data_IF_828145977765
#
_entry.id   IF_828145977765
#
_cell.length_a   1.000
_cell.length_b   1.000
_cell.length_c   1.000
_cell.angle_alpha   90.00
_cell.angle_beta   90.00
_cell.angle_gamma   90.00
#
_symmetry.space_group_name_H-M   'P 1'
#
loop_
_entity.id
_entity.type
_entity.pdbx_description
1 polymer ?
#
# COMPACT_ATOMS: atom_id res chain seq x y z
N UNK A 1 -11.91 25.72 4.70
CA UNK A 1 -12.67 26.83 3.99
C UNK A 1 -14.09 25.84 4.23
N UNK A 2 -14.30 24.20 4.47
CA UNK A 2 -15.56 24.08 5.25
C UNK A 2 -16.36 24.57 5.92
N UNK A 3 -15.55 24.47 7.30
CA UNK A 3 -15.90 25.16 8.34
C UNK A 3 -16.73 26.73 8.20
N UNK A 4 -16.03 27.51 7.07
CA UNK A 4 -16.68 28.95 6.91
C UNK A 4 -18.01 28.56 6.41
N UNK A 5 -18.08 27.71 5.17
CA UNK A 5 -19.37 26.87 4.81
C UNK A 5 -20.49 26.68 5.56
N UNK A 6 -20.10 25.72 6.62
CA UNK A 6 -20.72 25.79 7.70
C UNK A 6 -21.44 26.81 8.75
N UNK A 7 -20.99 28.12 8.43
CA UNK A 7 -20.82 29.56 9.22
C UNK A 7 -20.20 29.58 10.89
N UNK A 8 -18.79 29.08 10.45
CA UNK A 8 -18.21 28.79 11.72
C UNK A 8 -17.30 30.52 11.85
N UNK A 9 -17.48 31.09 13.02
CA UNK A 9 -16.52 32.18 12.64
C UNK A 9 -15.38 32.15 13.14
N UNK A 10 -15.01 31.50 14.03
CA UNK A 10 -13.89 30.96 14.94
C UNK A 10 -13.75 29.38 15.00
N UNK A 11 -11.97 29.33 15.10
CA UNK A 11 -11.29 28.02 15.38
C UNK A 11 -10.90 28.20 16.81
N UNK A 12 -11.07 26.81 17.11
CA UNK A 12 -10.53 26.17 18.54
C UNK A 12 -9.68 25.36 18.90
N UNK A 13 -8.43 25.30 19.69
CA UNK A 13 -8.23 23.90 19.63
C UNK A 13 -7.19 23.67 21.35
N UNK A 14 -6.85 22.78 22.09
CA UNK A 14 -5.78 22.28 23.10
C UNK A 14 -4.59 22.21 22.92
N UNK A 15 -3.90 22.86 23.48
CA UNK A 15 -2.21 22.83 23.39
C UNK A 15 -1.67 22.29 24.72
N UNK A 16 -1.03 21.48 25.11
CA UNK A 16 -0.42 20.99 26.23
C UNK A 16 0.49 22.24 26.72
N UNK A 17 0.23 23.17 28.38
CA UNK A 17 1.17 24.38 28.66
C UNK A 17 2.71 23.68 28.67
N UNK A 18 3.18 24.74 28.17
CA UNK A 18 4.82 23.89 27.83
C UNK A 18 5.55 23.09 26.73
N UNK A 19 5.01 23.24 25.66
CA UNK A 19 4.83 22.89 24.27
C UNK A 19 4.92 24.31 23.61
N UNK A 20 6.23 24.83 23.64
CA UNK A 20 6.57 26.15 23.25
C UNK A 20 6.54 26.09 21.98
N UNK A 21 7.28 24.69 20.89
CA UNK A 21 6.50 24.52 19.64
C UNK A 21 5.80 24.89 18.80
N UNK A 22 4.72 24.49 19.77
CA UNK A 22 3.24 24.01 19.29
C UNK A 22 2.94 25.96 19.55
N UNK A 23 2.76 26.13 20.50
CA UNK A 23 2.45 27.66 20.72
C UNK A 23 3.11 28.72 20.27
N UNK A 24 4.06 28.41 19.83
CA UNK A 24 4.60 29.46 19.10
C UNK A 24 3.93 29.36 17.35
N UNK A 25 3.66 28.03 16.87
CA UNK A 25 3.40 28.06 15.68
C UNK A 25 1.62 28.72 15.52
N UNK A 26 0.96 28.51 16.80
CA UNK A 26 -0.74 28.66 16.34
C UNK A 26 -0.63 30.14 17.01
N UNK A 27 0.11 30.30 17.54
CA UNK A 27 0.06 31.80 17.50
C UNK A 27 0.35 32.76 16.12
N UNK A 28 1.77 32.39 15.27
CA UNK A 28 2.00 32.53 14.17
C UNK A 28 0.39 32.69 13.47
N UNK A 29 -0.06 31.44 13.98
CA UNK A 29 -1.72 31.29 12.65
C UNK A 29 -2.88 32.44 12.98
N UNK A 30 -2.42 33.40 13.98
CA UNK A 30 -3.33 33.87 14.74
C UNK A 30 -4.12 33.90 15.96
N UNK A 31 -3.66 32.48 16.67
CA UNK A 31 -4.48 31.82 17.69
C UNK A 31 -4.05 32.54 19.07
N UNK A 32 -4.66 33.53 20.03
CA UNK A 32 -4.73 33.47 21.33
C UNK A 32 -5.30 32.71 21.94
N UNK A 33 -4.68 33.11 23.28
CA UNK A 33 -5.07 32.06 24.78
C UNK A 33 -6.21 32.46 24.94
N UNK A 34 -7.26 31.67 25.04
CA UNK A 34 -8.81 31.86 24.96
C UNK A 34 -9.00 31.40 26.89
N UNK A 35 -8.33 30.68 27.17
CA UNK A 35 -8.59 29.51 28.59
C UNK A 35 -7.86 28.75 29.09
N UNK A 36 -7.63 28.21 30.06
CA UNK A 36 -7.03 26.92 30.29
C UNK A 36 -7.52 25.58 31.12
N UNK A 37 -7.69 24.54 30.84
CA UNK A 37 -7.61 23.06 31.65
C UNK A 37 -7.18 22.68 32.44
N UNK A 38 -7.35 22.38 33.35
CA UNK A 38 -6.50 21.68 34.35
C UNK A 38 -6.35 20.29 34.60
N UNK A 39 -4.77 19.61 34.11
CA UNK A 39 -4.94 18.05 34.11
C UNK A 39 -5.94 17.71 32.79
N UNK A 40 -6.28 18.64 31.72
CA UNK A 40 -6.16 18.14 30.53
C UNK A 40 -5.29 16.52 30.00
N UNK A 41 -4.19 16.84 29.98
CA UNK A 41 -3.19 16.04 29.21
C UNK A 41 -2.49 15.38 30.20
N UNK A 42 -3.57 15.00 31.89
CA UNK A 42 -2.73 14.08 32.70
C UNK A 42 -2.20 14.94 33.87
N UNK A 43 -1.70 14.09 35.26
CA UNK A 43 -2.05 15.19 36.52
C UNK A 43 -0.16 16.24 36.14
N UNK A 44 -0.42 17.26 36.32
CA UNK A 44 0.33 18.47 36.66
C UNK A 44 0.81 18.43 34.95
N UNK A 45 0.05 18.13 33.87
CA UNK A 45 -0.37 18.35 32.74
C UNK A 45 -1.49 19.48 32.01
N UNK A 46 -1.29 20.61 31.84
CA UNK A 46 -2.12 21.51 31.92
C UNK A 46 -2.54 21.51 30.14
N UNK A 47 -4.08 21.98 30.17
CA UNK A 47 -4.16 22.39 28.29
C UNK A 47 -4.14 23.56 28.59
N UNK A 48 -3.45 24.60 27.58
CA UNK A 48 -3.99 25.94 27.10
C UNK A 48 -4.56 25.95 25.82
N UNK A 49 -5.85 26.82 26.15
CA UNK A 49 -7.24 26.55 25.09
C UNK A 49 -6.50 27.97 24.48
N UNK A 50 -6.80 27.91 22.89
CA UNK A 50 -6.52 28.64 21.87
C UNK A 50 -7.83 29.14 20.87
N UNK A 51 -7.80 30.25 20.67
CA UNK A 51 -9.02 30.49 19.74
C UNK A 51 -8.25 31.76 18.58
N UNK A 52 -8.90 31.31 17.23
CA UNK A 52 -8.40 32.09 16.32
C UNK A 52 -9.86 32.09 15.71
N UNK A 53 -9.97 34.10 14.89
CA UNK A 53 -11.45 34.13 13.66
C UNK A 53 -10.62 33.48 12.45
N UNK A 54 -12.04 33.06 11.79
CA UNK A 54 -11.61 32.17 10.77
C UNK A 54 -11.97 33.41 9.13
N UNK A 55 -11.26 33.38 8.53
CA UNK A 55 -10.34 32.24 7.83
C UNK A 55 -9.22 32.81 8.57
N UNK A 56 -8.46 31.79 9.11
CA UNK A 56 -7.02 31.78 9.46
C UNK A 56 -6.26 32.75 8.55
N UNK A 57 -5.54 33.27 8.90
CA UNK A 57 -4.33 34.44 8.42
C UNK A 57 -3.22 33.74 8.56
N UNK A 58 -2.58 32.87 7.12
CA UNK A 58 -1.39 32.21 7.30
C UNK A 58 -0.22 33.47 7.77
N UNK A 59 0.93 33.49 8.46
CA UNK A 59 2.05 34.43 8.48
C UNK A 59 2.67 34.33 7.04
N UNK A 60 2.99 35.39 6.47
CA UNK A 60 3.23 36.09 5.09
C UNK A 60 5.32 36.03 5.64
N UNK A 61 5.52 35.26 5.96
CA UNK A 61 7.13 35.32 5.98
C UNK A 61 7.70 36.20 4.86
N UNK A 62 7.56 37.32 5.48
CA UNK A 62 8.79 38.25 4.30
C UNK A 62 10.21 38.07 4.76
N UNK A 63 10.91 37.07 5.38
CA UNK A 63 12.22 36.47 5.64
C UNK A 63 12.12 35.16 5.46
N UNK A 64 11.61 34.52 4.28
CA UNK A 64 11.89 32.99 4.25
C UNK A 64 13.31 33.44 3.61
N UNK A 65 14.19 32.61 3.62
CA UNK A 65 15.85 32.20 2.77
C UNK A 65 15.48 32.49 1.91
N UNK A 66 16.20 32.80 0.81
CA UNK A 66 16.00 32.57 -0.74
C UNK A 66 16.28 30.93 -1.25
N UNK A 67 15.15 31.10 -1.49
CA UNK A 67 14.41 29.35 -2.14
C UNK A 67 15.93 28.84 -2.56
N UNK A 68 16.24 27.54 -2.06
CA UNK A 68 17.29 26.52 -2.91
C UNK A 68 17.36 26.52 -4.16
N UNK A 69 17.94 25.93 -5.23
CA UNK A 69 17.67 25.21 -6.46
C UNK A 69 16.85 24.38 -6.41
N UNK A 70 16.44 23.66 -4.97
CA UNK A 70 15.63 22.85 -5.15
C UNK A 70 14.08 23.22 -5.37
N UNK A 71 14.34 24.29 -4.22
CA UNK A 71 12.84 25.01 -4.19
C UNK A 71 12.13 25.86 -5.36
N UNK A 72 13.15 26.53 -6.03
CA UNK A 72 12.92 27.20 -7.23
C UNK A 72 12.29 26.61 -8.35
N UNK A 73 12.04 25.13 -8.20
CA UNK A 73 11.35 24.30 -9.25
C UNK A 73 10.08 24.96 -9.18
N UNK A 74 9.72 25.30 -10.31
CA UNK A 74 8.12 25.61 -11.02
C UNK A 74 7.96 24.66 -10.99
N UNK A 75 6.46 23.95 -10.01
CA UNK A 75 5.86 22.95 -10.83
C UNK A 75 4.20 23.22 -10.66
N UNK A 76 3.88 22.36 -12.16
CA UNK A 76 4.46 21.37 -12.88
C UNK A 76 5.81 21.96 -14.03
N UNK A 77 7.01 21.20 -13.36
CA UNK A 77 7.75 21.38 -14.66
C UNK A 77 7.35 22.17 -15.88
N UNK A 78 7.76 22.51 -16.68
CA UNK A 78 7.14 23.23 -17.74
C UNK A 78 8.02 22.24 -18.70
N UNK A 79 6.64 22.10 -19.78
CA UNK A 79 7.22 21.02 -21.11
C UNK A 79 8.40 21.46 -21.85
N UNK A 80 9.60 20.25 -21.81
CA UNK A 80 11.00 20.25 -22.24
C UNK A 80 10.39 20.75 -23.77
N UNK A 81 10.91 21.46 -24.87
CA UNK A 81 11.73 21.78 -25.50
C UNK A 81 11.30 20.40 -27.02
N UNK A 82 10.19 19.70 -26.83
CA UNK A 82 9.90 18.51 -27.67
C UNK A 82 9.91 18.56 -29.54
N UNK A 83 11.06 18.22 -30.05
CA UNK A 83 10.52 17.43 -31.19
C UNK A 83 9.41 17.77 -31.88
N UNK A 84 8.62 17.18 -32.77
CA UNK A 84 7.50 17.18 -33.55
C UNK A 84 7.05 15.90 -33.27
N UNK A 85 8.26 15.29 -33.74
CA UNK A 85 8.59 13.10 -33.48
C UNK A 85 8.44 12.86 -32.40
N UNK A 86 9.03 13.58 -31.63
CA UNK A 86 8.57 13.37 -29.78
C UNK A 86 7.42 13.34 -29.54
N UNK A 87 6.93 14.15 -29.69
CA UNK A 87 5.26 15.10 -29.09
C UNK A 87 4.21 13.61 -30.14
N UNK A 88 4.56 13.47 -31.31
CA UNK A 88 3.83 12.46 -32.04
C UNK A 88 4.01 10.76 -31.24
N UNK A 89 4.90 10.78 -30.63
CA UNK A 89 5.56 9.57 -29.96
C UNK A 89 5.05 9.41 -28.85
N UNK A 90 4.87 10.51 -27.87
CA UNK A 90 4.65 10.64 -26.15
C UNK A 90 2.86 10.55 -26.43
N UNK A 91 2.42 11.25 -27.33
CA UNK A 91 0.77 11.46 -27.83
C UNK A 91 0.25 9.67 -27.87
N UNK A 92 0.70 9.34 -29.27
CA UNK A 92 0.49 7.73 -29.54
C UNK A 92 0.63 6.75 -28.56
N UNK A 93 1.54 7.18 -27.34
CA UNK A 93 1.87 5.90 -26.27
C UNK A 93 0.67 5.78 -24.95
N UNK A 94 0.14 7.79 -25.19
CA UNK A 94 -1.06 7.59 -24.04
C UNK A 94 -0.54 7.41 -22.60
N UNK A 95 0.16 8.04 -22.09
CA UNK A 95 1.29 8.01 -20.72
C UNK A 95 0.74 7.87 -19.46
N UNK A 96 0.20 7.06 -18.47
CA UNK A 96 -0.97 6.80 -17.72
C UNK A 96 0.89 6.84 -16.39
N UNK A 97 0.41 8.26 -15.94
CA UNK A 97 1.06 7.99 -14.13
C UNK A 97 0.38 7.61 -13.45
N UNK A 98 0.82 6.62 -12.30
CA UNK A 98 -0.13 6.42 -11.19
C UNK A 98 0.69 6.35 -9.24
N UNK A 99 0.03 6.54 -8.97
CA UNK A 99 0.61 7.04 -7.52
C UNK A 99 0.07 5.93 -6.40
N UNK A 100 0.77 4.84 -5.96
CA UNK A 100 0.74 4.35 -4.50
C UNK A 100 0.82 4.94 -3.05
N UNK A 101 0.09 5.23 -2.03
CA UNK A 101 0.51 5.60 -0.56
C UNK A 101 -0.74 4.83 0.29
N UNK A 102 -0.91 3.51 -0.11
CA UNK A 102 -2.03 2.94 0.99
C UNK A 102 -1.16 2.60 2.49
N UNK A 103 -0.33 2.37 2.17
CA UNK A 103 0.18 2.01 3.98
C UNK A 103 1.53 2.79 4.03
N UNK A 104 2.94 2.09 3.97
CA UNK A 104 4.09 2.58 4.37
C UNK A 104 5.22 2.89 3.08
N UNK A 105 4.96 2.58 1.66
CA UNK A 105 5.10 3.19 0.42
C UNK A 105 4.96 4.12 -0.62
N UNK A 106 5.55 4.85 -0.68
CA UNK A 106 5.32 6.25 -1.52
C UNK A 106 5.90 5.47 -2.59
N UNK A 107 4.96 4.86 -3.90
CA UNK A 107 5.36 4.54 -5.42
C UNK A 107 4.79 5.55 -6.52
N UNK A 108 5.69 5.81 -7.52
CA UNK A 108 4.99 6.46 -8.75
C UNK A 108 5.62 5.34 -10.10
N UNK A 109 4.05 5.51 -10.82
CA UNK A 109 4.55 4.46 -11.67
C UNK A 109 4.28 4.98 -13.02
N UNK A 110 4.98 4.66 -14.58
CA UNK A 110 4.37 5.63 -15.47
C UNK A 110 4.36 3.88 -16.67
N UNK A 111 3.37 3.91 -17.11
CA UNK A 111 2.64 2.88 -18.03
C UNK A 111 2.11 3.48 -19.74
N UNK A 112 2.62 3.01 -20.81
CA UNK A 112 2.20 3.18 -22.03
C UNK A 112 0.65 2.47 -22.16
N UNK A 113 0.32 2.67 -23.26
CA UNK A 113 -1.32 2.30 -23.88
C UNK A 113 -1.09 0.65 -24.16
N UNK A 114 0.44 0.07 -24.34
CA UNK A 114 0.35 -1.38 -24.66
C UNK A 114 0.77 -1.78 -23.75
N UNK A 115 0.98 -0.92 -22.42
CA UNK A 115 1.39 -2.19 -21.11
C UNK A 115 2.75 -2.26 -21.12
N UNK A 116 3.57 -1.26 -21.08
CA UNK A 116 5.29 -1.28 -21.00
C UNK A 116 5.22 -0.66 -20.06
N UNK A 117 5.70 -0.63 -18.59
CA UNK A 117 5.58 0.08 -17.86
C UNK A 117 7.65 0.95 -18.42
N UNK A 118 6.96 1.97 -18.30
CA UNK A 118 8.49 2.76 -18.34
C UNK A 118 9.07 3.64 -17.41
N UNK A 119 8.35 3.39 -15.96
CA UNK A 119 8.81 3.78 -14.62
C UNK A 119 8.35 3.13 -13.56
N UNK A 120 8.92 2.96 -12.62
CA UNK A 120 8.13 2.37 -11.48
C UNK A 120 9.43 2.53 -10.11
N UNK A 121 8.95 4.03 -9.26
CA UNK A 121 9.61 4.58 -8.88
C UNK A 121 9.50 3.95 -6.98
N UNK A 122 9.78 3.47 -6.03
CA UNK A 122 9.37 3.02 -4.55
C UNK A 122 10.16 3.82 -3.94
N UNK A 123 9.43 4.51 -2.61
CA UNK A 123 10.12 4.94 -1.66
C UNK A 123 9.65 3.84 -0.82
N UNK A 124 10.34 3.40 0.13
CA UNK A 124 9.77 2.48 1.27
C UNK A 124 10.24 3.45 2.61
N UNK A 125 9.27 3.01 3.77
CA UNK A 125 9.72 3.59 4.86
C UNK A 125 9.47 2.14 6.06
N UNK A 126 10.41 1.11 5.61
CA UNK A 126 10.23 0.04 6.31
C UNK A 126 11.62 0.16 7.54
N UNK A 127 12.22 0.49 6.70
CA UNK A 127 13.95 0.71 7.86
C UNK A 127 12.82 1.80 9.19
N UNK A 128 12.25 2.66 8.83
CA UNK A 128 11.90 3.52 9.65
C UNK A 128 10.81 2.75 10.98
N UNK A 129 9.90 2.18 10.22
CA UNK A 129 9.05 1.73 11.04
C UNK A 129 9.25 0.30 11.87
N UNK A 130 10.74 -0.72 11.04
CA UNK A 130 11.55 -1.40 12.00
C UNK A 130 11.99 -0.95 13.47
N UNK A 131 12.25 -0.04 13.60
CA UNK A 131 12.20 0.45 14.82
C UNK A 131 11.11 0.75 15.73
N UNK A 132 9.76 0.66 15.13
CA UNK A 132 8.64 0.60 16.24
C UNK A 132 8.04 -0.66 16.36
N UNK A 133 8.62 -1.63 15.47
CA UNK A 133 8.31 -2.95 15.44
C UNK A 133 6.96 -3.28 14.98
N UNK A 134 6.79 -2.17 13.47
CA UNK A 134 5.46 -2.34 12.75
C UNK A 134 5.31 -0.80 12.14
N UNK A 135 4.30 -0.93 11.21
CA UNK A 135 3.97 0.35 11.04
C UNK A 135 3.09 1.27 11.65
N UNK A 136 3.99 2.48 11.85
CA UNK A 136 3.10 3.72 12.70
C UNK A 136 2.40 5.08 11.84
N UNK A 137 0.79 4.69 11.42
CA UNK A 137 0.16 5.56 10.54
C UNK A 137 0.21 6.96 10.62
N UNK A 138 0.16 7.90 11.43
CA UNK A 138 0.59 8.72 11.19
C UNK A 138 1.96 9.82 10.67
N UNK A 139 3.48 8.41 11.39
CA UNK A 139 4.44 8.72 10.94
C UNK A 139 4.63 8.18 9.29
N UNK A 140 3.92 7.28 8.90
CA UNK A 140 3.89 6.64 7.62
C UNK A 140 3.09 7.89 6.68
N UNK A 141 1.98 8.88 7.23
CA UNK A 141 1.27 10.20 6.35
C UNK A 141 2.35 11.21 6.36
N UNK A 142 3.02 11.52 7.40
CA UNK A 142 4.24 12.55 7.39
C UNK A 142 5.45 11.92 6.39
N UNK A 143 5.66 11.06 6.56
CA UNK A 143 6.74 10.46 5.40
C UNK A 143 6.10 10.42 3.89
N UNK A 144 5.05 10.07 3.71
CA UNK A 144 4.57 10.28 2.46
C UNK A 144 4.59 11.40 1.36
N UNK A 145 4.37 12.70 2.58
CA UNK A 145 4.24 14.18 2.44
C UNK A 145 5.45 14.63 1.82
N UNK A 146 6.90 13.93 2.69
CA UNK A 146 8.05 14.46 2.50
C UNK A 146 8.88 14.27 1.60
N UNK A 147 8.45 13.28 0.66
CA UNK A 147 8.87 12.24 -0.28
C UNK A 147 8.45 12.03 -2.13
N UNK A 148 6.92 12.18 -1.93
CA UNK A 148 5.92 12.24 -2.56
C UNK A 148 6.34 13.32 -4.00
N UNK A 149 7.02 14.44 -3.85
CA UNK A 149 7.15 15.24 -5.09
C UNK A 149 8.79 14.56 -5.76
N UNK A 150 9.62 14.08 -4.77
CA UNK A 150 10.45 13.56 -5.18
C UNK A 150 10.68 12.75 -6.18
N UNK A 151 9.48 11.54 -5.37
CA UNK A 151 8.76 10.26 -6.24
C UNK A 151 8.45 10.65 -7.63
N UNK A 152 7.34 11.15 -7.62
CA UNK A 152 7.27 11.67 -8.91
C UNK A 152 8.05 12.37 -10.02
N UNK A 153 8.63 13.20 -9.13
CA UNK A 153 10.06 14.03 -10.87
C UNK A 153 10.83 12.60 -11.07
N UNK A 154 11.18 11.91 -10.12
CA UNK A 154 12.39 10.77 -10.54
C UNK A 154 11.59 9.65 -11.53
N UNK A 155 9.75 9.52 -11.60
CA UNK A 155 9.35 8.57 -12.50
C UNK A 155 8.92 9.34 -13.57
N UNK A 156 8.66 10.27 -13.61
CA UNK A 156 8.73 11.38 -14.86
C UNK A 156 10.28 11.48 -15.84
N UNK A 157 11.59 11.26 -15.12
CA UNK A 157 12.52 11.82 -15.17
C UNK A 157 12.99 10.11 -15.80
N UNK A 158 12.74 9.09 -15.33
CA UNK A 158 12.84 7.63 -15.91
C UNK A 158 11.86 7.61 -17.59
N UNK A 159 10.83 7.49 -17.28
CA UNK A 159 10.02 7.49 -18.41
C UNK A 159 10.35 8.10 -19.38
N UNK A 160 11.05 9.21 -19.88
CA UNK A 160 11.70 10.07 -20.83
C UNK A 160 13.00 9.93 -21.03
N UNK A 161 14.07 9.12 -19.79
CA UNK A 161 15.05 8.22 -20.37
C UNK A 161 14.59 6.98 -20.66
N UNK A 162 13.37 6.08 -20.53
CA UNK A 162 13.02 5.16 -21.03
C UNK A 162 12.24 5.04 -22.41
N UNK A 163 12.15 6.10 -23.10
CA UNK A 163 11.52 6.52 -24.53
C UNK A 163 12.51 6.95 -25.17
N UNK A 164 13.73 7.16 -24.53
CA UNK A 164 15.11 7.82 -24.88
C UNK A 164 14.86 9.48 -25.81
N UNK A 165 14.16 10.31 -24.78
CA UNK A 165 14.02 11.39 -25.56
C UNK A 165 15.17 12.34 -24.72
N UNK A 166 15.45 13.14 -25.30
CA UNK A 166 16.22 14.26 -25.67
C UNK A 166 15.56 15.60 -24.60
N UNK A 167 16.50 16.18 -23.68
CA UNK A 167 15.71 17.36 -22.46
C UNK A 167 14.97 17.19 -21.47
N UNK A 168 15.11 15.93 -20.71
CA UNK A 168 14.96 15.49 -19.26
C UNK A 168 13.33 15.62 -19.13
N UNK A 169 12.86 15.93 -17.92
CA UNK A 169 11.66 14.67 -17.45
C UNK A 169 10.12 14.52 -18.62
N UNK A 170 9.03 13.95 -18.71
CA UNK A 170 8.15 14.26 -19.05
C UNK A 170 7.40 15.00 -18.65
N UNK A 171 6.80 15.84 -19.00
CA UNK A 171 6.11 16.99 -18.67
C UNK A 171 4.49 16.60 -18.09
N UNK A 172 3.40 17.15 -17.23
CA UNK A 172 2.54 16.62 -16.71
C UNK A 172 1.48 16.49 -17.79
N UNK A 173 1.61 18.29 -18.81
CA UNK A 173 0.86 17.93 -19.83
C UNK A 173 0.83 17.02 -21.18
N UNK A 174 2.08 15.94 -20.62
CA UNK A 174 2.27 15.24 -21.70
C UNK A 174 1.70 13.74 -21.24
N UNK A 175 1.27 14.26 -20.11
CA UNK A 175 -0.02 12.57 -19.62
C UNK A 175 -0.73 12.27 -20.03
N UNK A 176 -1.60 11.12 -20.15
CA UNK A 176 -3.04 11.06 -21.19
C UNK A 176 -3.55 10.95 -19.57
N UNK A 177 -3.24 10.51 -18.40
CA UNK A 177 -4.50 10.40 -16.88
C UNK A 177 -3.18 10.32 -15.91
N UNK A 178 -3.61 10.49 -14.87
CA UNK A 178 -3.49 10.37 -13.50
C UNK A 178 -4.35 9.16 -12.50
N UNK A 179 -3.74 8.52 -12.36
CA UNK A 179 -4.04 7.22 -11.13
C UNK A 179 -3.75 7.32 -10.01
N UNK A 180 -4.27 6.97 -8.93
CA UNK A 180 -4.30 6.87 -7.54
C UNK A 180 -4.76 5.91 -6.93
N UNK A 181 -4.20 5.24 -5.57
CA UNK A 181 -4.90 4.59 -4.88
C UNK A 181 -5.68 5.17 -3.83
N UNK A 182 -7.10 4.94 -4.42
CA UNK A 182 -7.92 5.67 -3.33
C UNK A 182 -8.48 4.85 -2.38
N UNK A 183 -8.11 3.94 -1.93
CA UNK A 183 -8.26 2.60 -0.77
C UNK A 183 -8.47 1.16 -1.14
N UNK A 184 -8.82 0.28 -0.21
CA UNK A 184 -8.36 0.66 1.48
C UNK A 184 -6.90 0.85 1.43
N UNK A 185 -6.81 1.27 2.90
CA UNK A 185 -5.58 1.68 3.64
C UNK A 185 -5.27 2.28 4.50
N UNK A 186 -3.75 2.98 5.36
CA UNK A 186 -4.38 4.04 6.14
C UNK A 186 -4.66 5.37 5.64
N UNK A 187 -5.42 5.37 6.43
CA UNK A 187 -6.53 6.87 5.88
C UNK A 187 -5.64 8.04 5.73
N UNK A 188 -4.77 8.61 6.66
CA UNK A 188 -3.69 9.62 6.77
C UNK A 188 -2.75 9.06 5.40
N UNK A 189 -2.16 8.44 4.84
CA UNK A 189 -1.35 7.91 3.76
C UNK A 189 -2.11 8.37 2.46
N UNK A 190 -3.48 7.52 2.88
CA UNK A 190 -4.14 7.29 1.30
C UNK A 190 -4.78 9.01 1.05
N UNK A 191 -5.23 9.80 2.56
CA UNK A 191 -4.92 11.37 1.96
C UNK A 191 -3.86 12.07 1.12
N UNK A 192 -3.18 11.53 1.75
CA UNK A 192 -1.93 12.49 0.94
C UNK A 192 -2.05 12.11 -0.68
N UNK A 193 -1.70 10.75 -1.30
CA UNK A 193 -1.62 10.41 -2.66
C UNK A 193 -2.93 11.04 -3.24
N UNK A 194 -4.04 10.99 -2.72
CA UNK A 194 -5.13 11.56 -2.96
C UNK A 194 -5.19 12.94 -3.40
N UNK A 195 -4.93 13.76 -2.25
CA UNK A 195 -4.71 14.93 -2.16
C UNK A 195 -3.88 15.76 -3.74
N UNK A 196 -2.70 14.52 -3.14
CA UNK A 196 -1.58 15.26 -4.44
C UNK A 196 -2.14 15.08 -6.15
N UNK A 197 -3.03 13.65 -6.20
CA UNK A 197 -2.71 13.53 -7.46
C UNK A 197 -4.34 14.49 -7.90
N UNK A 198 -5.12 14.64 -7.34
CA UNK A 198 -5.82 15.80 -7.33
C UNK A 198 -5.46 17.03 -8.04
N UNK A 199 -4.75 17.23 -7.06
CA UNK A 199 -3.95 18.87 -7.64
C UNK A 199 -2.93 18.87 -8.65
N UNK A 200 -2.68 17.63 -8.73
CA UNK A 200 -1.77 16.87 -9.97
C UNK A 200 -1.97 17.19 -11.53
N UNK A 201 -3.27 16.43 -11.28
CA UNK A 201 -3.95 16.17 -12.57
C UNK A 201 -4.51 17.36 -12.77
N UNK A 202 -5.94 17.87 -11.95
CA UNK A 202 -6.17 19.30 -12.39
C UNK A 202 -5.04 20.10 -12.89
N UNK A 203 -3.91 20.71 -12.39
CA UNK A 203 -2.91 21.61 -12.76
C UNK A 203 -2.44 21.28 -14.04
N UNK A 204 -2.01 19.89 -14.55
CA UNK A 204 -2.13 19.22 -15.95
C UNK A 204 -2.98 19.16 -17.04
N UNK A 205 -4.18 19.60 -16.38
CA UNK A 205 -5.47 19.27 -17.21
C UNK A 205 -5.72 18.30 -17.94
N UNK A 206 -5.62 17.06 -16.77
CA UNK A 206 -5.66 15.41 -17.23
C UNK A 206 -6.74 14.78 -16.48
N UNK A 207 -7.36 14.01 -16.79
CA UNK A 207 -8.52 13.02 -15.94
C UNK A 207 -7.96 12.11 -14.83
N UNK A 208 -7.96 12.12 -13.62
CA UNK A 208 -8.11 11.65 -12.39
C UNK A 208 -8.44 10.22 -12.36
N UNK A 209 -7.95 8.87 -12.19
CA UNK A 209 -8.34 7.53 -12.29
C UNK A 209 -8.32 6.82 -10.98
N UNK A 210 -9.33 7.16 -10.16
CA UNK A 210 -9.38 6.03 -8.65
C UNK A 210 -9.13 4.52 -9.18
N UNK A 211 -8.31 3.96 -8.18
CA UNK A 211 -8.31 2.60 -8.25
C UNK A 211 -8.14 2.09 -6.34
N UNK A 212 -8.41 0.71 -6.63
CA UNK A 212 -8.59 -0.05 -5.54
C UNK A 212 -7.28 -0.95 -5.70
N UNK A 213 -6.40 -0.56 -4.08
CA UNK A 213 -5.39 -0.86 -4.13
C UNK A 213 -6.02 -2.73 -3.78
N UNK A 214 -6.26 -3.19 -3.34
CA UNK A 214 -6.45 -4.65 -4.21
C UNK A 214 -6.67 -5.31 -5.43
N UNK A 215 -7.75 -4.35 -5.72
CA UNK A 215 -7.72 -4.57 -7.52
C UNK A 215 -5.71 -4.92 -7.66
N UNK A 216 -5.62 -3.46 -7.72
CA UNK A 216 -3.89 -3.56 -7.45
C UNK A 216 -2.99 -4.93 -7.39
N UNK A 217 -3.48 -5.55 -6.50
CA UNK A 217 -2.75 -6.36 -6.08
C UNK A 217 -3.03 -7.99 -7.12
N UNK A 218 -4.36 -7.79 -7.47
CA UNK A 218 -4.60 -8.57 -8.73
C UNK A 218 -4.38 -8.50 -9.91
N UNK A 219 -3.86 -6.91 -10.45
CA UNK A 219 -3.62 -7.06 -11.78
C UNK A 219 -2.32 -6.43 -11.62
N UNK A 220 -1.50 -7.20 -10.22
CA UNK A 220 0.22 -7.16 -10.50
C UNK A 220 0.52 -8.46 -11.18
N UNK A 221 -0.31 -9.36 -11.68
CA UNK A 221 -0.33 -10.55 -12.16
C UNK A 221 -0.53 -10.61 -13.78
N UNK A 222 -0.77 -9.57 -14.18
CA UNK A 222 -0.38 -9.22 -15.79
C UNK A 222 1.13 -9.10 -16.28
N UNK A 223 1.56 -8.71 -15.43
CA UNK A 223 2.96 -8.14 -15.32
C UNK A 223 3.88 -9.28 -15.74
N UNK A 224 3.64 -10.66 -14.83
CA UNK A 224 3.76 -11.46 -15.47
C UNK A 224 3.62 -12.44 -16.26
N UNK A 225 2.16 -12.05 -17.13
CA UNK A 225 1.27 -12.91 -17.44
C UNK A 225 0.11 -11.98 -18.39
N UNK A 226 0.35 -11.29 -19.42
CA UNK A 226 -0.15 -10.25 -19.86
C UNK A 226 -1.55 -10.80 -20.65
N UNK A 227 -1.79 -11.52 -21.04
CA UNK A 227 -2.46 -12.93 -21.68
C UNK A 227 -3.52 -13.49 -20.58
N UNK A 228 -3.35 -12.87 -19.27
CA UNK A 228 -3.96 -13.50 -18.27
C UNK A 228 -6.19 -13.15 -18.81
N UNK A 229 -6.69 -13.82 -18.12
CA UNK A 229 -7.93 -13.90 -18.43
C UNK A 229 -8.93 -14.43 -17.41
N UNK A 230 -10.15 -13.59 -16.91
CA UNK A 230 -10.79 -14.26 -16.17
C UNK A 230 -11.58 -14.97 -17.00
N UNK A 231 -12.55 -16.11 -16.71
CA UNK A 231 -12.42 -16.45 -15.42
C UNK A 231 -11.46 -17.26 -14.45
N UNK A 232 -10.98 -16.78 -13.26
CA UNK A 232 -10.11 -17.20 -12.58
C UNK A 232 -9.97 -17.38 -11.13
N UNK A 233 -9.41 -18.26 -10.00
CA UNK A 233 -9.22 -18.04 -8.68
C UNK A 233 -7.96 -17.04 -8.16
N UNK A 234 -8.27 -16.14 -7.34
CA UNK A 234 -7.14 -15.23 -7.21
C UNK A 234 -7.08 -15.16 -5.13
N UNK A 235 -5.93 -15.62 -5.09
CA UNK A 235 -5.54 -15.51 -3.68
C UNK A 235 -5.12 -14.67 -3.21
N UNK A 236 -5.17 -13.22 -2.33
CA UNK A 236 -4.57 -11.95 -1.79
C UNK A 236 -3.85 -12.54 -0.41
N UNK A 237 -2.67 -12.27 -0.27
CA UNK A 237 -2.03 -12.84 0.96
C UNK A 237 -1.08 -11.27 1.37
N UNK A 238 -1.29 -10.61 2.01
CA UNK A 238 -0.27 -9.52 2.25
C UNK A 238 -0.35 -9.21 4.31
N UNK A 239 0.12 -8.05 4.22
CA UNK A 239 0.29 -7.62 5.63
C UNK A 239 -1.38 -7.21 6.37
N UNK A 240 -1.96 -6.71 5.46
CA UNK A 240 -3.35 -5.84 6.10
C UNK A 240 -4.48 -7.29 5.31
N UNK A 241 -4.00 -8.57 4.34
CA UNK A 241 -5.58 -8.54 3.63
C UNK A 241 -4.86 -10.39 3.63
N UNK A 242 -5.72 -10.73 3.70
CA UNK A 242 -6.16 -12.68 3.29
C UNK A 242 -7.69 -12.55 2.92
N UNK A 243 -7.59 -13.31 1.51
CA UNK A 243 -8.62 -13.28 0.86
C UNK A 243 -8.47 -14.25 -0.03
N UNK A 244 -9.48 -15.00 -1.01
CA UNK A 244 -10.02 -15.53 -1.87
C UNK A 244 -10.97 -15.29 -2.68
N UNK A 245 -11.09 -14.79 -3.62
CA UNK A 245 -11.75 -14.10 -4.85
C UNK A 245 -12.20 -14.99 -6.07
N UNK A 246 -13.43 -15.05 -6.39
CA UNK A 246 -13.26 -15.66 -7.87
C UNK A 246 -13.77 -14.81 -8.44
N UNK A 247 -11.97 -14.40 -9.88
CA UNK A 247 -12.50 -13.24 -10.76
C UNK A 247 -13.41 -13.73 -11.78
N UNK A 248 -14.47 -13.33 -12.08
CA UNK A 248 -15.29 -13.55 -13.01
C UNK A 248 -15.52 -13.08 -14.37
N UNK A 249 -15.05 -11.87 -14.35
CA UNK A 249 -14.75 -10.78 -15.39
C UNK A 249 -13.92 -9.94 -14.70
N UNK A 250 -13.33 -9.09 -15.66
CA UNK A 250 -12.82 -7.72 -15.44
C UNK A 250 -13.72 -6.75 -14.45
N UNK A 251 -13.64 -6.61 -12.97
CA UNK A 251 -14.76 -5.71 -12.65
C UNK A 251 -15.35 -6.52 -11.80
N UNK A 252 -15.70 -8.12 -12.57
CA UNK A 252 -16.48 -8.30 -11.50
C UNK A 252 -16.12 -9.88 -10.47
N UNK A 253 -15.89 -9.22 -9.31
CA UNK A 253 -14.97 -10.25 -8.50
C UNK A 253 -15.92 -10.52 -7.49
N UNK A 254 -16.07 -12.16 -6.97
CA UNK A 254 -16.78 -12.62 -6.00
C UNK A 254 -15.73 -12.93 -4.52
N UNK A 255 -16.12 -12.08 -3.41
CA UNK A 255 -15.12 -12.46 -2.46
C UNK A 255 -15.62 -13.97 -1.70
N UNK A 256 -15.11 -14.74 -2.16
CA UNK A 256 -15.27 -16.27 -1.73
C UNK A 256 -15.06 -16.24 0.21
N UNK A 257 -14.12 -16.05 0.41
CA UNK A 257 -14.38 -15.56 1.92
C UNK A 257 -12.81 -14.95 2.22
N UNK A 258 -12.35 -14.50 3.43
CA UNK A 258 -11.63 -13.59 4.10
C UNK A 258 -11.07 -13.95 5.37
N UNK A 259 -10.36 -13.05 5.80
CA UNK A 259 -9.90 -13.52 7.33
C UNK A 259 -10.74 -13.17 7.98
N UNK A 260 -10.94 -14.03 9.35
CA UNK A 260 -12.03 -13.49 10.58
C UNK A 260 -11.45 -12.34 11.56
N UNK A 261 -9.31 -13.07 11.56
CA UNK A 261 -8.70 -12.49 12.30
C UNK A 261 -7.94 -11.72 11.97
N UNK A 262 -6.01 -11.84 11.79
CA UNK A 262 -5.03 -11.76 11.22
C UNK A 262 -4.80 -11.76 9.80
N UNK A 263 -4.60 -10.91 9.43
CA UNK A 263 -3.62 -11.21 7.45
C UNK A 263 -2.42 -12.36 7.87
N UNK A 264 -2.74 -13.27 6.84
CA UNK A 264 -1.13 -14.07 6.81
C UNK A 264 0.30 -13.17 7.07
N UNK A 265 -0.12 -12.13 6.78
CA UNK A 265 1.59 -11.14 7.25
C UNK A 265 1.50 -10.96 8.31
N UNK A 266 0.86 -10.15 8.65
CA UNK A 266 0.55 -10.04 10.24
C UNK A 266 1.09 -10.99 11.19
N UNK A 267 0.23 -12.06 10.87
CA UNK A 267 0.78 -13.44 11.74
C UNK A 267 2.58 -13.80 11.69
N UNK A 268 2.96 -13.77 10.82
CA UNK A 268 4.47 -13.91 10.68
C UNK A 268 5.07 -13.00 11.45
N UNK A 269 4.40 -11.56 11.54
CA UNK A 269 5.16 -10.15 12.16
C UNK A 269 5.13 -10.69 13.62
N UNK A 270 3.59 -11.44 14.10
CA UNK A 270 3.36 -11.50 15.44
C UNK A 270 4.18 -12.81 16.37
N UNK A 271 4.56 -13.50 15.41
CA UNK A 271 5.53 -14.78 15.44
C UNK A 271 6.90 -14.44 15.84
N UNK A 272 7.50 -13.47 14.64
CA UNK A 272 8.59 -13.04 14.83
C UNK A 272 8.60 -12.22 15.90
N UNK A 273 7.71 -11.66 15.99
CA UNK A 273 7.58 -10.63 17.31
C UNK A 273 8.18 -11.25 19.07
N UNK A 274 7.16 -12.51 18.44
CA UNK A 274 6.92 -13.44 20.17
C UNK A 274 8.56 -14.22 20.65
N UNK A 275 8.85 -14.52 19.18
CA UNK A 275 10.57 -14.98 19.22
C UNK A 275 11.50 -14.02 19.21
N UNK A 276 11.43 -13.11 19.37
CA UNK A 276 12.72 -12.13 19.58
C UNK A 276 13.42 -11.34 18.64
N UNK A 277 12.76 -11.73 16.89
CA UNK A 277 13.71 -11.93 15.82
C UNK A 277 13.43 -10.58 14.73
N UNK A 278 12.86 -9.45 15.11
CA UNK A 278 12.52 -8.10 14.43
C UNK A 278 11.68 -7.92 13.66
N UNK A 279 11.47 -6.92 12.83
CA UNK A 279 10.55 -6.32 11.64
C UNK A 279 10.95 -6.61 10.57
N UNK A 280 10.64 -6.89 9.14
CA UNK A 280 9.37 -7.52 8.72
C UNK A 280 9.63 -8.97 9.44
N UNK A 281 8.89 -9.50 10.16
CA UNK A 281 8.83 -11.05 10.22
C UNK A 281 8.44 -11.97 9.46
N UNK A 282 8.12 -11.81 7.80
CA UNK A 282 8.17 -12.74 6.70
C UNK A 282 9.13 -12.82 6.12
N UNK A 283 9.75 -12.37 6.35
CA UNK A 283 11.12 -12.58 5.25
C UNK A 283 11.84 -13.67 6.32
N UNK A 284 12.26 -12.86 7.80
CA UNK A 284 12.96 -13.56 8.58
C UNK A 284 12.64 -14.77 8.78
N UNK A 285 11.21 -14.94 9.32
CA UNK A 285 10.97 -16.47 9.58
C UNK A 285 11.36 -17.02 8.14
N UNK A 286 10.43 -16.81 6.65
CA UNK A 286 10.97 -17.54 5.41
C UNK A 286 12.28 -17.92 5.48
N UNK A 287 13.41 -16.79 5.75
CA UNK A 287 14.59 -17.50 5.70
C UNK A 287 15.01 -18.70 6.79
N UNK A 288 14.70 -18.53 8.32
CA UNK A 288 14.76 -19.65 9.24
C UNK A 288 13.94 -21.04 8.46
N UNK A 289 12.71 -20.79 8.18
CA UNK A 289 11.90 -22.23 7.63
C UNK A 289 12.80 -23.10 6.61
N UNK A 290 13.79 -22.23 5.71
CA UNK A 290 14.85 -23.01 4.56
C UNK A 290 15.28 -23.86 5.14
N UNK A 291 15.89 -24.13 6.41
CA UNK A 291 16.72 -25.41 6.72
C UNK A 291 15.87 -25.96 8.04
N UNK A 292 14.62 -25.80 8.20
CA UNK A 292 13.74 -26.76 8.95
C UNK A 292 12.81 -27.63 8.65
N UNK A 293 12.47 -28.67 9.89
CA UNK A 293 12.00 -29.25 9.05
C UNK A 293 9.92 -28.90 9.20
N UNK A 294 9.41 -29.39 8.15
CA UNK A 294 8.48 -28.34 8.04
C UNK A 294 6.99 -29.19 9.20
N UNK A 295 7.58 -30.48 9.80
CA UNK A 295 6.82 -31.84 10.49
C UNK A 295 7.48 -31.69 11.64
N UNK A 296 8.10 -31.32 12.29
CA UNK A 296 8.52 -31.04 13.52
C UNK A 296 7.49 -31.01 14.64
N UNK A 297 6.62 -30.12 14.22
CA UNK A 297 5.66 -29.81 15.32
C UNK A 297 4.49 -29.50 14.33
N UNK A 298 3.26 -29.94 14.79
CA UNK A 298 2.00 -30.55 14.55
C UNK A 298 0.80 -29.36 15.08
N UNK A 299 1.13 -27.66 14.33
CA UNK A 299 0.34 -26.91 14.59
C UNK A 299 -0.67 -26.87 13.88
N UNK A 300 -2.06 -26.50 14.55
CA UNK A 300 -3.46 -26.58 13.91
C UNK A 300 -3.73 -25.95 12.38
N UNK A 301 -4.52 -26.68 11.68
CA UNK A 301 -4.70 -25.68 10.28
C UNK A 301 -6.61 -25.67 10.85
N UNK A 302 -6.64 -23.87 11.29
CA UNK A 302 -8.22 -23.70 11.26
C UNK A 302 -8.98 -23.80 9.87
N UNK A 303 -10.16 -23.21 10.52
CA UNK A 303 -11.31 -23.63 9.59
C UNK A 303 -11.42 -24.29 8.30
N UNK A 304 -10.84 -25.76 8.34
CA UNK A 304 -10.49 -26.54 7.41
C UNK A 304 -11.54 -27.48 6.44
N UNK A 305 -13.17 -27.39 6.97
CA UNK A 305 -13.92 -27.90 6.37
C UNK A 305 -14.18 -27.52 4.50
N UNK A 306 -14.55 -28.16 4.04
CA UNK A 306 -15.21 -28.26 2.95
C UNK A 306 -16.22 -27.34 2.56
N UNK A 307 -16.16 -26.08 1.31
CA UNK A 307 -16.49 -25.37 1.25
C UNK A 307 -16.97 -24.24 2.12
N UNK A 308 -15.95 -24.21 3.40
CA UNK A 308 -15.73 -22.83 4.13
C UNK A 308 -14.04 -22.24 3.58
N UNK A 309 -14.63 -20.84 2.95
CA UNK A 309 -13.22 -20.36 2.32
C UNK A 309 -12.89 -19.15 3.22
N UNK A 310 -13.40 -18.75 4.27
CA UNK A 310 -12.79 -17.80 5.43
C UNK A 310 -11.33 -18.59 6.53
N UNK A 311 -10.47 -17.83 6.64
CA UNK A 311 -9.28 -17.38 7.28
C UNK A 311 -9.25 -17.58 8.38
N UNK A 312 -8.92 -18.32 9.66
CA UNK A 312 -7.98 -17.53 10.97
C UNK A 312 -6.91 -18.19 11.55
N UNK A 313 -6.15 -17.06 12.00
CA UNK A 313 -4.42 -17.46 12.53
C UNK A 313 -4.31 -17.19 13.55
N UNK A 314 -5.64 -16.55 14.27
CA UNK A 314 -5.46 -16.81 15.97
C UNK A 314 -5.09 -17.94 16.68
N UNK A 315 -5.79 -19.24 16.28
CA UNK A 315 -5.67 -20.50 16.79
C UNK A 315 -4.29 -20.69 16.59
N UNK A 316 -3.37 -20.44 15.71
CA UNK A 316 -2.28 -20.95 15.29
C UNK A 316 -1.66 -20.08 16.00
N UNK A 317 -1.35 -18.63 15.84
CA UNK A 317 -0.52 -18.16 16.85
C UNK A 317 -0.40 -18.10 18.42
N UNK A 318 -2.06 -18.66 18.57
CA UNK A 318 -2.16 -19.18 20.29
C UNK A 318 -1.11 -20.72 20.15
N UNK A 319 -1.18 -21.43 19.55
CA UNK A 319 -0.64 -22.78 19.46
C UNK A 319 0.92 -22.01 19.56
N UNK A 320 1.30 -21.35 19.03
CA UNK A 320 2.96 -21.23 18.88
C UNK A 320 3.81 -20.48 19.76
N UNK A 321 2.44 -19.31 20.34
CA UNK A 321 2.90 -19.01 21.72
C UNK A 321 3.13 -19.95 22.91
N UNK A 322 1.79 -20.71 23.35
CA UNK A 322 1.94 -21.75 24.13
C UNK A 322 3.10 -22.65 23.93
N UNK A 323 3.26 -22.97 22.88
CA UNK A 323 4.58 -23.97 22.31
C UNK A 323 5.88 -23.20 22.58
N UNK A 324 5.74 -21.85 23.09
CA UNK A 324 7.61 -21.01 23.09
C UNK A 324 7.28 -21.47 24.01
N UNK A 325 6.04 -20.94 25.07
CA UNK A 325 6.42 -21.22 26.38
C UNK A 325 6.23 -22.46 27.08
N UNK A 326 5.65 -23.29 26.75
CA UNK A 326 6.14 -24.87 26.64
C UNK A 326 7.83 -25.19 27.30
N UNK A 327 7.64 -24.98 26.14
CA UNK A 327 9.57 -25.04 25.85
C UNK A 327 10.25 -24.32 26.70
N UNK A 328 10.28 -23.09 27.11
CA UNK A 328 11.00 -22.34 27.73
C UNK A 328 10.85 -22.67 29.19
N UNK A 329 9.75 -23.02 29.74
CA UNK A 329 9.18 -23.44 31.15
C UNK A 329 9.82 -24.87 31.13
N UNK A 330 10.31 -25.61 30.41
CA UNK A 330 10.93 -26.94 30.58
C UNK A 330 12.58 -27.02 30.31
N UNK A 331 12.67 -25.44 29.94
CA UNK A 331 14.37 -25.42 29.88
C UNK A 331 15.18 -25.55 28.71
N UNK A 332 14.55 -26.15 27.92
CA UNK A 332 14.62 -26.57 26.83
C UNK A 332 14.93 -25.70 24.72
N UNK A 333 15.84 -26.00 24.61
CA UNK A 333 16.44 -24.93 23.52
C UNK A 333 15.24 -25.03 22.57
N UNK A 334 14.44 -23.99 22.08
CA UNK A 334 13.71 -23.69 20.80
C UNK A 334 14.44 -24.19 19.52
N UNK A 335 14.02 -25.16 18.66
CA UNK A 335 15.19 -25.12 17.49
C UNK A 335 14.81 -24.42 16.35
N UNK A 336 14.61 -22.90 16.07
CA UNK A 336 14.38 -22.33 15.51
C UNK A 336 13.87 -22.47 14.16
N UNK A 337 14.53 -22.85 13.15
CA UNK A 337 14.27 -23.07 11.52
C UNK A 337 12.95 -24.46 11.83
N UNK A 338 12.79 -25.47 12.40
CA UNK A 338 11.61 -26.34 12.90
C UNK A 338 10.61 -25.20 13.54
N UNK A 339 10.46 -24.25 13.98
CA UNK A 339 9.52 -24.12 14.56
C UNK A 339 8.74 -22.86 13.36
N UNK A 340 9.57 -22.40 12.58
CA UNK A 340 9.74 -21.52 11.24
C UNK A 340 8.70 -22.73 10.33
N UNK A 341 9.16 -23.19 10.10
CA UNK A 341 8.53 -24.58 9.18
C UNK A 341 7.88 -24.82 9.12
N UNK A 342 7.32 -25.68 10.55
CA UNK A 342 6.56 -25.87 10.38
C UNK A 342 4.72 -24.92 10.97
N UNK A 343 5.56 -23.81 11.26
CA UNK A 343 4.30 -22.43 11.08
C UNK A 343 3.98 -22.12 9.63
N UNK A 344 4.85 -22.31 8.66
CA UNK A 344 4.97 -21.70 7.63
C UNK A 344 3.72 -23.03 6.64
N UNK A 345 4.53 -24.03 7.44
CA UNK A 345 3.26 -25.34 6.49
C UNK A 345 2.21 -25.12 7.15
N UNK A 346 1.91 -24.98 8.20
CA UNK A 346 0.56 -24.57 9.02
C UNK A 346 -0.10 -23.33 8.23
N UNK A 347 0.40 -22.36 8.02
CA UNK A 347 -0.59 -21.51 7.35
C UNK A 347 -0.52 -21.61 5.78
N UNK A 348 0.02 -22.44 5.16
CA UNK A 348 0.26 -23.17 3.54
C UNK A 348 -0.37 -23.94 3.33
N UNK A 349 -0.35 -24.66 3.82
CA UNK A 349 -1.79 -25.84 3.73
C UNK A 349 -2.76 -25.41 3.54
N UNK A 350 -3.41 -24.34 4.44
CA UNK A 350 -4.40 -23.70 4.60
C UNK A 350 -4.97 -23.01 3.30
N UNK A 351 -4.42 -22.63 2.96
CA UNK A 351 -4.08 -21.51 1.73
C UNK A 351 -4.41 -22.33 0.11
N UNK A 352 -3.16 -23.50 0.36
CA UNK A 352 -3.35 -24.30 -0.47
C UNK A 352 -4.65 -25.03 -0.85
N UNK A 353 -5.28 -25.76 0.17
CA UNK A 353 -6.62 -26.76 0.26
C UNK A 353 -8.09 -25.53 0.17
N UNK A 354 -8.04 -24.69 0.46
CA UNK A 354 -9.25 -23.39 0.18
C UNK A 354 -8.75 -22.73 -1.33
N UNK A 355 -7.73 -22.30 -1.82
CA UNK A 355 -7.71 -22.28 -3.31
C UNK A 355 -7.94 -23.59 -4.48
N UNK A 356 -7.41 -25.20 -3.92
CA UNK A 356 -7.83 -25.92 -4.26
C UNK A 356 -9.24 -26.20 -4.11
N UNK A 357 -10.20 -25.86 -3.49
CA UNK A 357 -11.42 -26.03 -3.34
C UNK A 357 -12.50 -25.19 -3.93
N UNK A 358 -11.68 -24.03 -3.88
CA UNK A 358 -12.74 -23.23 -5.08
C UNK A 358 -12.24 -23.43 -6.63
N UNK A 359 -11.25 -23.51 -6.83
CA UNK A 359 -10.74 -24.02 -8.08
C UNK A 359 -11.87 -25.27 -8.29
N UNK A 360 -12.08 -25.92 -7.98
CA UNK A 360 -12.69 -27.38 -8.16
C UNK A 360 -14.20 -26.67 -8.44
N UNK A 361 -14.92 -26.20 -7.08
CA UNK A 361 -15.86 -25.54 -7.06
C UNK A 361 -16.50 -24.60 -8.23
N UNK A 362 -15.62 -24.02 -9.09
CA UNK A 362 -16.05 -23.17 -10.12
C UNK A 362 -15.40 -23.43 -11.21
N UNK A 363 -15.36 -24.65 -11.21
CA UNK A 363 -14.48 -25.63 -12.12
C UNK A 363 -12.87 -24.18 -13.09
N UNK A 364 -12.97 -23.33 -12.29
CA UNK A 364 -11.69 -22.39 -13.14
C UNK A 364 -10.38 -23.33 -13.22
N UNK A 365 -9.55 -23.04 -14.37
CA UNK A 365 -8.45 -23.94 -14.70
C UNK A 365 -6.76 -22.95 -14.51
N UNK A 366 -7.13 -21.66 -14.00
CA UNK A 366 -6.21 -20.36 -13.52
C UNK A 366 -6.55 -20.18 -12.12
N UNK A 367 -5.32 -20.16 -11.45
CA UNK A 367 -5.30 -19.38 -10.38
C UNK A 367 -4.07 -18.18 -10.37
N UNK A 368 -4.38 -17.35 -9.30
CA UNK A 368 -3.60 -16.54 -9.41
C UNK A 368 -3.37 -16.35 -7.74
N UNK A 369 -1.86 -15.60 -7.65
CA UNK A 369 -1.80 -15.34 -5.98
C UNK A 369 -1.39 -13.77 -6.56
N UNK A 370 -1.05 -12.90 -5.08
CA UNK A 370 -0.94 -11.57 -4.98
C UNK A 370 -0.68 -10.90 -3.62
N UNK A 371 0.25 -9.82 -3.26
CA UNK A 371 0.01 -9.57 -1.46
C UNK A 371 1.38 -9.89 -1.62
N UNK A 372 2.40 -9.36 -0.58
CA UNK A 372 3.26 -9.38 -0.07
C UNK A 372 4.21 -10.87 0.35
N UNK A 373 3.07 -11.39 0.70
CA UNK A 373 3.52 -12.87 0.99
C UNK A 373 3.44 -14.15 0.16
N UNK A 374 2.93 -13.35 -1.12
CA UNK A 374 3.16 -14.04 -2.00
C UNK A 374 4.86 -14.41 -2.98
N UNK A 375 5.33 -13.28 -2.09
CA UNK A 375 7.19 -13.25 -2.04
C UNK A 375 7.76 -14.62 -1.83
N UNK A 376 7.21 -15.09 -0.94
CA UNK A 376 7.58 -16.00 -0.32
C UNK A 376 7.93 -17.27 -1.08
N UNK A 377 9.29 -18.43 -1.28
CA UNK A 377 9.47 -18.90 -1.86
C UNK A 377 8.64 -20.35 -2.22
N UNK A 378 8.13 -20.84 -0.39
CA UNK A 378 7.89 -21.87 -0.58
C UNK A 378 6.56 -21.89 -1.03
N UNK A 379 5.71 -20.96 -0.50
CA UNK A 379 4.62 -20.99 -0.49
C UNK A 379 4.50 -20.82 -2.65
N UNK A 380 5.00 -19.97 -3.25
CA UNK A 380 5.58 -20.12 -4.76
C UNK A 380 5.27 -21.34 -5.12
N UNK A 381 6.94 -21.87 -4.96
CA UNK A 381 6.95 -23.32 -5.00
C UNK A 381 5.49 -24.37 -4.84
N UNK A 382 4.93 -24.33 -3.85
CA UNK A 382 3.91 -25.08 -3.38
C UNK A 382 2.59 -25.21 -4.05
N UNK A 383 2.47 -23.47 -4.64
CA UNK A 383 1.10 -23.25 -5.00
C UNK A 383 1.80 -24.06 -6.42
N UNK A 384 2.32 -23.65 -7.50
CA UNK A 384 2.67 -24.04 -8.87
C UNK A 384 3.13 -25.58 -8.85
N UNK A 385 3.58 -26.44 -7.81
CA UNK A 385 3.61 -27.28 -7.84
C UNK A 385 2.44 -28.64 -7.79
N UNK A 386 1.41 -28.26 -6.51
CA UNK A 386 0.34 -28.92 -6.26
C UNK A 386 -0.89 -28.42 -7.13
N UNK A 387 -0.66 -27.28 -7.79
CA UNK A 387 -2.02 -26.72 -8.48
C UNK A 387 -1.42 -27.41 -9.53
N UNK A 388 -0.28 -27.62 -10.47
CA UNK A 388 0.07 -27.21 -11.86
C UNK A 388 -0.22 -29.25 -12.21
N UNK A 389 0.35 -29.68 -11.12
CA UNK A 389 -0.46 -31.43 -10.97
C UNK A 389 -1.72 -31.70 -11.20
N UNK A 390 -2.79 -30.62 -11.25
CA UNK A 390 -3.92 -30.97 -11.49
C UNK A 390 -4.08 -29.86 -12.53
N UNK A 391 -3.55 -30.24 -13.29
CA UNK A 391 -3.65 -29.56 -14.87
C UNK A 391 -4.24 -28.10 -14.84
N UNK A 392 -3.98 -27.30 -13.57
CA UNK A 392 -4.25 -25.86 -13.44
C UNK A 392 -3.00 -24.91 -13.18
N UNK A 393 -3.12 -23.82 -14.40
CA UNK A 393 -2.20 -22.48 -14.81
C UNK A 393 -1.83 -22.09 -13.14
N UNK A 394 -0.70 -21.60 -13.19
CA UNK A 394 -0.48 -20.86 -11.77
C UNK A 394 0.46 -19.59 -12.29
N UNK A 395 -0.26 -18.34 -11.72
CA UNK A 395 0.48 -17.47 -12.24
C UNK A 395 0.98 -16.61 -10.71
N UNK A 396 1.80 -16.04 -10.57
CA UNK A 396 2.25 -15.71 -9.50
C UNK A 396 2.85 -14.48 -9.91
N UNK A 397 3.01 -12.95 -9.43
CA UNK A 397 3.55 -11.79 -10.06
C UNK A 397 5.15 -11.43 -9.76
N UNK A 398 6.02 -10.98 -10.96
CA UNK A 398 7.57 -10.34 -10.34
C UNK A 398 7.72 -10.50 -8.70
N UNK A 399 8.89 -10.65 -8.45
CA UNK A 399 9.05 -10.41 -6.63
C UNK A 399 9.16 -8.77 -6.71
N UNK A 400 9.04 -8.18 -7.56
CA UNK A 400 8.77 -6.30 -7.81
C UNK A 400 7.62 -5.89 -7.70
N UNK A 401 7.01 -7.04 -7.59
CA UNK A 401 5.42 -6.49 -8.00
C UNK A 401 4.91 -7.53 -6.65
N UNK A 402 5.04 -8.08 -5.76
CA UNK A 402 4.45 -8.61 -4.81
C UNK A 402 4.46 -7.94 -3.64
N UNK A 403 4.84 -6.93 -3.39
CA UNK A 403 4.66 -5.60 -2.01
C UNK A 403 4.29 -4.46 -3.00
N UNK A 404 3.92 -3.74 -1.96
CA UNK A 404 3.02 -2.22 -2.53
C UNK A 404 3.93 -1.55 -3.75
N UNK A 405 3.53 -1.20 -4.77
CA UNK A 405 4.06 -0.58 -5.67
C UNK A 405 2.99 0.17 -6.25
N UNK A 406 3.70 0.93 -7.41
CA UNK A 406 2.58 1.47 -7.96
C UNK A 406 2.63 1.40 -9.97
N UNK A 407 3.01 0.29 -10.14
CA UNK A 407 3.12 -0.22 -11.47
C UNK A 407 1.69 -1.31 -11.26
N UNK A 408 0.88 -2.09 -10.46
CA UNK A 408 0.01 -2.86 -10.34
C UNK A 408 -1.29 -1.46 -10.25
N UNK A 409 -0.68 -0.46 -9.43
CA UNK A 409 -1.78 0.41 -9.59
C UNK A 409 -1.88 1.20 -11.22
N UNK A 410 -0.95 1.43 -11.95
CA UNK A 410 -0.85 1.92 -13.24
C UNK A 410 -1.71 1.09 -14.09
N UNK A 411 -1.09 -0.25 -13.93
CA UNK A 411 -2.16 -1.19 -14.96
C UNK A 411 -3.52 -0.77 -15.09
N UNK A 412 -3.81 -0.75 -13.81
CA UNK A 412 -4.96 -0.89 -13.49
C UNK A 412 -6.16 0.45 -13.93
N UNK A 413 -5.16 1.48 -13.41
CA UNK A 413 -5.24 3.11 -13.73
C UNK A 413 -5.41 2.89 -15.56
N UNK A 414 -4.66 2.34 -16.45
CA UNK A 414 -4.61 2.31 -17.93
C UNK A 414 -5.60 2.02 -18.51
N UNK A 415 -6.04 0.59 -17.66
CA UNK A 415 -7.68 -0.19 -18.32
C UNK A 415 -8.86 0.43 -17.81
N UNK A 416 -8.82 1.14 -16.87
CA UNK A 416 -9.98 2.17 -16.37
C UNK A 416 -10.09 3.04 -17.68
N UNK A 417 -8.87 3.98 -17.69
CA UNK A 417 -8.84 4.76 -18.62
C UNK A 417 -9.28 4.36 -20.24
N UNK A 418 -8.97 3.52 -20.41
CA UNK A 418 -9.37 2.99 -21.85
C UNK A 418 -10.86 2.72 -21.70
N UNK A 419 -11.26 2.26 -21.01
CA UNK A 419 -12.90 2.02 -20.72
C UNK A 419 -13.26 3.38 -20.69
N UNK A 420 -13.10 4.22 -20.43
CA UNK A 420 -13.59 5.74 -19.88
C UNK A 420 -14.19 5.58 -18.84
N UNK A 421 -13.35 4.86 -18.08
CA UNK A 421 -13.32 5.04 -16.69
C UNK A 421 -12.95 5.84 -15.89
N UNK A 422 -13.38 7.38 -15.92
CA UNK A 422 -13.05 8.29 -14.58
C UNK A 422 -13.36 9.20 -13.81
N UNK A 423 -12.71 9.42 -12.72
CA UNK A 423 -13.37 9.82 -11.20
C UNK A 423 -13.37 11.71 -11.46
N UNK A 424 -14.59 12.15 -10.62
CA UNK A 424 -14.41 13.16 -10.51
C UNK A 424 -13.78 13.64 -8.97
N UNK A 425 -13.20 15.58 -9.41
CA UNK A 425 -11.98 15.81 -8.54
C UNK A 425 -12.52 15.76 -6.94
N UNK A 426 -14.02 15.53 -6.65
CA UNK A 426 -14.36 15.64 -5.32
C UNK A 426 -14.16 14.12 -4.72
N UNK A 427 -13.94 12.72 -5.49
CA UNK A 427 -13.70 11.99 -4.66
C UNK A 427 -12.40 12.52 -3.23
N UNK A 428 -12.65 11.43 -2.35
CA UNK A 428 -11.89 11.22 -1.22
C UNK A 428 -11.31 10.38 -1.09
N UNK A 429 -10.33 9.75 -0.21
CA UNK A 429 -9.95 8.68 0.32
C UNK A 429 -10.86 7.96 1.39
N UNK A 430 -10.60 6.09 0.73
CA UNK A 430 -11.76 5.47 1.24
C UNK A 430 -11.01 4.18 1.66
N UNK A 431 -10.31 4.10 3.08
CA UNK A 431 -9.72 3.42 4.09
C UNK A 431 -10.38 1.93 4.21
N UNK A 432 -11.64 2.08 3.69
CA UNK A 432 -12.46 0.72 3.79
C UNK A 432 -12.89 0.68 2.48
N UNK A 433 -12.25 0.86 1.29
CA UNK A 433 -12.74 0.28 0.40
C UNK A 433 -13.15 -1.01 0.62
N UNK A 434 -13.86 -1.96 -0.31
CA UNK A 434 -14.18 -3.40 -0.49
C UNK A 434 -13.65 -3.65 -2.28
N UNK A 435 -13.60 -4.44 -2.61
CA UNK A 435 -13.06 -5.09 -3.56
C UNK A 435 -14.62 -5.27 -4.39
#
# INVERSE_FOLDING_TARGET
YDAQMLGCTTASLEVEDGNEGAIALYNALGFTEAGRRRGYYGAGKDAIVMTAPLPLVLPVDNASPEPTAAEQRVWPLPAPGRSEGERAEIERRRLVLAIESSCDETAVAIIDADGNMLANQVSTQIDFHARFGGVVPEIASRKHVEVIVSVVDAALEDAAASLGLEGGAIAPSELAAVGVTQGPGLVGALVVGVAFAKGFAYAAGKPLVCVNHLEGHLFANLLAQPDLKPPFIFTLVSGGHTMLVHVKAWGDYEVLGETLDDAVGEAFDKVAKALGLGYPGGPIISKLAETGNPKAIDFPRALNSRGDYRFSLSGLKTAVTLYIEQETKAGRTIHLPDLAASFEAAVFDVQYKKAKNALHATGCKEYCIGGGVSANPHLREMMIKKLGRQGIRVTVPPLSACTDNAAMIAEVARRKFDRGEISPFDVDADPNMTL
#
